data_IF_705139970006
#
_entry.id   IF_705139970006
#
_cell.length_a   1.000
_cell.length_b   1.000
_cell.length_c   1.000
_cell.angle_alpha   90.00
_cell.angle_beta   90.00
_cell.angle_gamma   90.00
#
_symmetry.space_group_name_H-M   'P 1'
#
loop_
_entity.id
_entity.type
_entity.pdbx_description
1 polymer ?
#
# COMPACT_ATOMS: atom_id res chain seq x y z
N UNK A 1 -20.92 -18.23 11.00
CA UNK A 1 -20.11 -18.28 9.52
C UNK A 1 -20.74 -17.21 8.57
N UNK A 2 -19.71 -16.32 8.29
CA UNK A 2 -20.46 -14.74 7.59
C UNK A 2 -21.24 -15.24 6.33
N UNK A 3 -22.38 -14.26 6.32
CA UNK A 3 -23.37 -14.47 5.39
C UNK A 3 -22.73 -13.49 3.93
N UNK A 4 -22.39 -14.18 2.80
CA UNK A 4 -21.79 -13.17 1.98
C UNK A 4 -22.56 -14.02 0.59
N UNK A 5 -24.02 -14.01 0.66
CA UNK A 5 -24.72 -14.36 -0.45
C UNK A 5 -23.94 -13.50 -1.95
N UNK A 6 -23.46 -12.60 -1.74
CA UNK A 6 -23.01 -11.12 -2.79
C UNK A 6 -22.34 -10.38 -2.59
N UNK A 7 -20.75 -10.80 -2.70
CA UNK A 7 -19.70 -9.71 -2.96
C UNK A 7 -19.37 -9.36 -3.75
N UNK A 8 -18.63 -8.20 -3.60
CA UNK A 8 -18.11 -6.84 -4.66
C UNK A 8 -17.23 -7.38 -5.44
N UNK A 9 -17.76 -7.19 -6.74
CA UNK A 9 -16.86 -7.50 -8.07
C UNK A 9 -15.74 -6.52 -8.21
N UNK A 10 -14.66 -7.39 -8.29
CA UNK A 10 -13.69 -6.25 -9.03
C UNK A 10 -13.23 -6.66 -10.72
N UNK A 11 -12.87 -6.06 -11.15
CA UNK A 11 -12.16 -5.87 -12.84
C UNK A 11 -10.68 -6.17 -12.44
N UNK A 12 -10.52 -7.49 -13.17
CA UNK A 12 -9.20 -7.88 -13.73
C UNK A 12 -8.53 -6.94 -14.41
N UNK A 13 -6.82 -6.31 -13.85
CA UNK A 13 -6.45 -5.30 -15.12
C UNK A 13 -5.79 -5.63 -16.22
N UNK A 14 -5.74 -6.92 -16.67
CA UNK A 14 -5.10 -7.71 -17.73
C UNK A 14 -6.08 -8.09 -18.39
N UNK A 15 -7.28 -8.73 -18.32
CA UNK A 15 -8.59 -8.82 -19.20
C UNK A 15 -9.71 -8.86 -19.21
N UNK A 16 -9.63 -7.36 -18.33
CA UNK A 16 -10.87 -6.76 -17.93
C UNK A 16 -12.44 -7.75 -17.44
N UNK A 17 -12.02 -8.89 -17.26
CA UNK A 17 -12.70 -9.82 -16.71
C UNK A 17 -13.38 -9.29 -15.03
N UNK A 18 -14.70 -9.82 -15.09
CA UNK A 18 -15.25 -9.20 -13.08
C UNK A 18 -15.35 -10.70 -12.74
N UNK A 19 -14.41 -10.42 -11.56
CA UNK A 19 -14.53 -11.57 -10.43
C UNK A 19 -14.40 -10.95 -9.18
N UNK A 20 -15.10 -11.69 -8.72
CA UNK A 20 -15.46 -11.55 -6.91
C UNK A 20 -14.07 -11.53 -6.19
N UNK A 21 -14.17 -10.75 -5.32
CA UNK A 21 -13.48 -9.86 -4.47
C UNK A 21 -12.72 -10.61 -3.76
N UNK A 22 -13.58 -11.45 -3.23
CA UNK A 22 -12.88 -13.41 -2.72
C UNK A 22 -11.24 -13.88 -3.72
N UNK A 23 -11.63 -14.16 -4.70
CA UNK A 23 -11.05 -15.06 -5.88
C UNK A 23 -10.18 -13.95 -6.28
N UNK A 24 -10.22 -12.80 -6.23
CA UNK A 24 -9.29 -11.90 -7.18
C UNK A 24 -7.69 -12.24 -6.26
N UNK A 25 -6.93 -11.49 -6.94
CA UNK A 25 -5.29 -11.66 -6.16
C UNK A 25 -5.10 -9.98 -6.21
N UNK A 26 -4.88 -9.64 -5.52
CA UNK A 26 -4.30 -8.17 -5.29
C UNK A 26 -2.62 -8.54 -4.81
N UNK A 27 -2.01 -7.33 -5.87
CA UNK A 27 -0.44 -7.14 -5.75
C UNK A 27 -0.47 -5.62 -5.54
N UNK A 28 0.57 -4.95 -4.66
CA UNK A 28 1.39 -3.83 -4.86
C UNK A 28 1.88 -3.46 -5.74
N UNK A 29 2.04 -2.54 -6.74
CA UNK A 29 2.72 -2.26 -7.36
C UNK A 29 3.71 -1.08 -7.40
N UNK A 30 4.57 -1.11 -7.79
CA UNK A 30 5.39 0.31 -7.17
C UNK A 30 5.49 1.06 -8.61
N UNK A 31 5.13 2.11 -8.80
CA UNK A 31 4.53 3.18 -10.12
C UNK A 31 6.15 4.29 -9.57
N UNK A 32 6.97 4.02 -11.15
CA UNK A 32 8.69 4.42 -11.28
C UNK A 32 7.82 5.95 -12.36
N UNK A 33 6.90 6.35 -11.64
CA UNK A 33 6.93 7.82 -12.97
C UNK A 33 8.29 8.88 -12.47
N UNK A 34 8.30 9.51 -13.55
CA UNK A 34 9.04 10.64 -13.09
C UNK A 34 8.49 11.68 -12.48
N UNK A 35 9.68 12.06 -11.38
CA UNK A 35 8.92 13.48 -10.80
C UNK A 35 7.47 14.42 -10.83
N UNK A 36 8.34 15.12 -12.19
CA UNK A 36 7.06 15.86 -12.74
C UNK A 36 5.99 15.18 -12.85
N UNK A 37 6.06 14.26 -13.56
CA UNK A 37 4.59 13.44 -13.41
C UNK A 37 3.94 13.60 -12.50
N UNK A 38 4.04 13.07 -11.28
CA UNK A 38 4.35 12.31 -10.11
C UNK A 38 2.75 13.22 -9.63
N UNK A 39 3.07 14.81 -10.16
CA UNK A 39 2.16 15.65 -8.75
C UNK A 39 0.66 15.07 -9.97
N UNK A 40 0.25 14.95 -10.93
CA UNK A 40 -0.62 15.19 -11.70
C UNK A 40 -1.20 13.43 -11.54
N UNK A 41 -0.59 12.71 -10.95
CA UNK A 41 -1.64 11.63 -11.09
C UNK A 41 -2.25 11.03 -9.81
N UNK A 42 -1.34 11.79 -8.32
CA UNK A 42 -2.38 11.90 -7.19
C UNK A 42 -2.32 13.08 -6.65
N UNK A 43 -3.70 14.38 -7.52
CA UNK A 43 -3.60 15.57 -7.16
C UNK A 43 -3.52 15.28 -5.28
N UNK A 44 -2.94 16.22 -5.23
CA UNK A 44 -3.14 17.20 -3.53
C UNK A 44 -2.09 16.15 -2.08
N UNK A 45 -0.73 15.24 -2.85
CA UNK A 45 -0.17 14.85 -1.95
C UNK A 45 1.39 15.09 -2.20
N UNK A 46 2.29 15.08 -1.04
CA UNK A 46 3.06 15.38 -0.89
C UNK A 46 4.63 14.62 -1.92
N UNK A 47 5.12 15.16 -2.19
CA UNK A 47 6.54 13.95 -2.99
C UNK A 47 6.76 12.97 -2.71
N UNK A 48 6.03 11.79 -2.64
CA UNK A 48 6.57 10.55 -2.47
C UNK A 48 7.20 9.93 -3.51
N UNK A 49 8.57 9.57 -3.46
CA UNK A 49 9.74 8.85 -3.83
C UNK A 49 9.11 7.60 -4.43
N UNK A 50 8.78 6.93 -3.62
CA UNK A 50 7.64 5.70 -4.27
C UNK A 50 6.50 5.40 -3.79
N UNK A 51 5.61 5.68 -5.05
CA UNK A 51 4.15 5.29 -5.09
C UNK A 51 3.90 3.77 -5.01
N UNK A 52 3.07 3.43 -4.93
CA UNK A 52 2.44 2.21 -4.95
C UNK A 52 0.93 2.25 -5.15
N UNK A 53 0.94 1.09 -5.86
CA UNK A 53 -0.59 1.15 -6.66
C UNK A 53 -1.31 -0.23 -6.45
N UNK A 54 -2.47 -0.33 -5.57
CA UNK A 54 -2.99 -1.70 -5.47
C UNK A 54 -3.49 -2.36 -6.62
N UNK A 55 -3.13 -3.49 -7.53
CA UNK A 55 -3.76 -3.81 -8.53
C UNK A 55 -5.02 -5.32 -8.60
N UNK A 56 -5.43 -5.23 -9.22
CA UNK A 56 -6.47 -6.76 -8.88
C UNK A 56 -5.99 -7.18 -10.44
N UNK A 57 -6.30 -8.76 -9.98
CA UNK A 57 -6.30 -9.73 -11.37
C UNK A 57 -7.22 -11.11 -10.78
N UNK A 58 -7.67 -11.58 -12.16
CA UNK A 58 -8.11 -12.94 -12.02
C UNK A 58 -7.49 -14.25 -12.02
N UNK A 59 -8.22 -15.36 -10.98
CA UNK A 59 -7.11 -16.51 -10.78
C UNK A 59 -6.36 -16.51 -12.40
N UNK A 60 -6.93 -17.18 -13.57
CA UNK A 60 -5.97 -17.34 -14.28
C UNK A 60 -5.04 -16.00 -14.66
N UNK A 61 -5.47 -15.11 -14.83
CA UNK A 61 -4.22 -14.23 -15.35
C UNK A 61 -3.04 -14.45 -13.87
N UNK A 62 -3.49 -14.64 -13.18
CA UNK A 62 -2.95 -14.89 -11.53
C UNK A 62 -1.39 -15.96 -11.79
N UNK A 63 -2.32 -16.97 -12.64
CA UNK A 63 -1.15 -18.15 -12.37
C UNK A 63 -0.80 -17.45 -13.85
N UNK A 64 -0.75 -17.37 -15.25
CA UNK A 64 -0.17 -16.69 -16.28
C UNK A 64 0.86 -16.00 -16.11
N UNK A 65 1.06 -15.12 -15.13
CA UNK A 65 1.55 -14.35 -15.24
C UNK A 65 2.43 -14.46 -14.10
N UNK A 66 2.47 -15.71 -12.94
CA UNK A 66 2.90 -15.75 -11.96
C UNK A 66 3.18 -15.05 -11.09
N UNK A 67 1.83 -14.87 -10.34
CA UNK A 67 1.56 -13.42 -10.09
C UNK A 67 1.61 -14.01 -8.22
N UNK A 68 1.01 -15.29 -8.29
CA UNK A 68 1.27 -16.08 -7.23
C UNK A 68 2.61 -16.29 -6.23
N UNK A 69 3.67 -16.41 -7.43
CA UNK A 69 5.32 -16.95 -6.70
C UNK A 69 5.72 -15.26 -6.54
N UNK A 70 5.45 -14.54 -7.31
CA UNK A 70 5.80 -12.89 -6.65
C UNK A 70 5.30 -12.36 -5.45
N UNK A 71 3.84 -12.87 -5.20
CA UNK A 71 3.71 -12.69 -3.89
C UNK A 71 4.46 -13.51 -2.86
N UNK A 72 4.48 -14.52 -3.26
CA UNK A 72 4.86 -15.24 -1.85
C UNK A 72 6.58 -14.88 -1.83
N UNK A 73 7.73 -14.78 -3.15
CA UNK A 73 8.49 -14.03 -2.61
C UNK A 73 8.50 -12.73 -1.86
N UNK A 74 7.50 -11.83 -1.70
CA UNK A 74 7.42 -10.63 -1.89
C UNK A 74 6.74 -10.54 0.06
N UNK A 75 6.14 -11.84 0.49
CA UNK A 75 5.76 -12.00 1.59
C UNK A 75 7.54 -12.69 2.21
N UNK A 76 7.91 -13.10 1.57
CA UNK A 76 9.39 -14.20 2.34
C UNK A 76 10.19 -12.65 2.54
N UNK A 77 10.50 -12.15 1.65
CA UNK A 77 11.43 -10.92 2.01
C UNK A 77 10.69 -9.55 3.14
N UNK A 78 9.38 -9.99 3.29
CA UNK A 78 8.61 -9.24 4.30
C UNK A 78 8.51 -9.40 5.76
N UNK A 79 8.82 -10.65 6.01
CA UNK A 79 8.89 -11.76 7.01
C UNK A 79 10.23 -11.48 7.33
N UNK A 80 11.48 -11.83 6.39
CA UNK A 80 12.75 -11.41 6.65
C UNK A 80 12.80 -10.05 6.98
N UNK A 81 12.43 -8.52 6.46
CA UNK A 81 12.39 -7.16 7.17
C UNK A 81 12.00 -7.09 8.48
N UNK A 82 10.68 -8.59 8.80
CA UNK A 82 10.25 -8.24 10.26
C UNK A 82 11.19 -8.73 11.15
N UNK A 83 11.52 -9.51 10.85
CA UNK A 83 12.26 -10.66 12.05
C UNK A 83 14.13 -9.67 12.27
N UNK A 84 14.29 -9.24 11.42
CA UNK A 84 15.44 -8.06 11.44
C UNK A 84 15.90 -6.88 11.75
N UNK A 85 14.18 -6.46 11.96
CA UNK A 85 13.50 -5.36 13.21
C UNK A 85 13.81 -5.67 14.53
N UNK A 86 14.94 -4.89 15.35
CA UNK A 86 15.23 -4.97 16.50
C UNK A 86 13.70 -4.68 17.02
N UNK A 87 13.22 -5.62 17.75
CA UNK A 87 12.34 -5.27 19.35
C UNK A 87 12.83 -4.22 19.95
N UNK A 88 12.80 -3.22 19.74
CA UNK A 88 12.94 -1.87 20.66
C UNK A 88 13.50 -0.80 19.47
N UNK A 89 12.74 0.66 19.52
CA UNK A 89 11.42 1.06 20.16
C UNK A 89 11.26 2.47 20.03
N UNK A 90 10.02 2.71 20.11
CA UNK A 90 10.06 4.21 19.89
C UNK A 90 10.20 4.85 21.06
N UNK A 91 11.42 5.51 21.20
CA UNK A 91 11.11 6.81 22.36
C UNK A 91 10.28 7.70 21.71
N UNK A 92 9.44 7.67 22.82
CA UNK A 92 8.51 8.92 23.00
C UNK A 92 9.34 9.77 22.94
N UNK A 93 9.39 10.90 21.85
CA UNK A 93 9.66 12.05 22.09
C UNK A 93 8.63 12.79 23.03
N UNK A 94 9.12 12.93 24.57
CA UNK A 94 8.79 13.46 25.57
C UNK A 94 9.76 14.60 25.09
N UNK A 95 8.93 15.58 25.02
CA UNK A 95 9.73 16.96 25.07
C UNK A 95 8.51 18.25 24.06
N UNK A 96 7.64 18.46 24.91
CA UNK A 96 6.50 19.33 25.16
C UNK A 96 7.64 20.61 25.11
N UNK A 97 7.21 21.19 23.63
CA UNK A 97 7.39 22.36 23.42
C UNK A 97 6.18 23.33 24.27
N UNK A 98 6.65 24.37 26.01
CA UNK A 98 5.75 24.86 25.70
C UNK A 98 6.85 26.31 26.66
N UNK A 99 6.94 27.42 26.04
CA UNK A 99 7.31 28.16 26.32
C UNK A 99 6.94 29.22 24.87
N UNK A 100 5.66 29.79 24.52
CA UNK A 100 5.16 31.15 23.78
C UNK A 100 4.98 32.05 25.07
N UNK A 101 6.00 32.92 25.25
CA UNK A 101 6.08 33.95 26.34
C UNK A 101 5.06 35.05 25.80
N UNK A 102 4.04 35.31 26.71
CA UNK A 102 3.21 36.04 26.50
C UNK A 102 3.91 37.95 26.53
N UNK A 103 3.95 38.53 25.66
CA UNK A 103 3.71 39.96 25.90
C UNK A 103 2.76 40.44 25.98
N UNK A 104 2.53 41.24 27.19
CA UNK A 104 1.26 42.13 26.87
C UNK A 104 1.92 43.65 26.98
N UNK A 105 1.20 44.13 25.94
CA UNK A 105 1.47 45.50 25.78
C UNK A 105 0.96 46.32 26.67
N UNK A 106 1.24 47.51 27.59
CA UNK A 106 0.86 48.48 28.25
C UNK A 106 -0.46 49.84 27.62
#
# INVERSE_FOLDING_TARGET
MANRGKERLVVCEKCGRQVRRDKAVFIEKALFSNPLERKDIIQGQPYMRTVTREVCYCPSCGKHLRIYDKKKRMQERQRERMQMRPMGGFHRREGFGSEIQGEKPK
#
